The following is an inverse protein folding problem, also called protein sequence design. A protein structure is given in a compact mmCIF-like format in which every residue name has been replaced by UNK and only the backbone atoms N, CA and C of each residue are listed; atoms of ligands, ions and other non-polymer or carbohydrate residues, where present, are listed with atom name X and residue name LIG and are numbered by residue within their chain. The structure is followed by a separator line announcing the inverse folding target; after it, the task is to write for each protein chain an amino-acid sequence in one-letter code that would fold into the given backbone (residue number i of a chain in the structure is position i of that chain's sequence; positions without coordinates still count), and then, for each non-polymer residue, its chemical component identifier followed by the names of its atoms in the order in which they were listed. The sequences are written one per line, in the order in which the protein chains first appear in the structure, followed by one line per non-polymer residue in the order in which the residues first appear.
data_IF_255927847326
#
_entry.id   IF_255927847326
#
_cell.length_a   1.000
_cell.length_b   1.000
_cell.length_c   1.000
_cell.angle_alpha   90.00
_cell.angle_beta   90.00
_cell.angle_gamma   90.00
#
_symmetry.space_group_name_H-M   'P 1'
#
loop_
_entity.id
_entity.type
_entity.pdbx_description
1 polymer ?
#
# COMPACT_ATOMS: atom_id res chain seq x y z
N UNK A 1 -34.61 13.12 -1.97
CA UNK A 1 -33.00 13.09 -1.72
C UNK A 1 -32.55 11.68 -1.06
N UNK A 2 -31.43 10.82 -1.40
CA UNK A 2 -31.38 9.64 -0.18
C UNK A 2 -31.02 10.97 0.62
N UNK A 3 -31.29 10.08 1.94
CA UNK A 3 -30.62 10.14 3.20
C UNK A 3 -29.32 9.98 2.89
N UNK A 4 -28.31 10.74 3.21
CA UNK A 4 -26.94 10.91 3.29
C UNK A 4 -26.69 9.74 4.45
N UNK A 5 -26.70 8.53 4.24
CA UNK A 5 -26.02 7.76 5.11
C UNK A 5 -25.08 7.83 6.16
N UNK A 6 -25.36 8.63 7.29
CA UNK A 6 -23.66 8.54 7.68
C UNK A 6 -22.76 7.08 7.85
N UNK A 7 -21.92 7.08 7.44
CA UNK A 7 -20.95 5.65 7.38
C UNK A 7 -20.67 4.92 8.84
N UNK A 8 -21.33 3.60 8.60
CA UNK A 8 -21.05 2.86 10.12
C UNK A 8 -19.95 2.34 10.04
N UNK A 9 -18.49 2.55 10.68
CA UNK A 9 -16.99 2.17 10.55
C UNK A 9 -17.39 0.75 10.57
N UNK A 10 -17.95 0.32 12.15
CA UNK A 10 -18.17 -0.63 12.84
C UNK A 10 -18.53 -1.81 11.87
N UNK A 11 -19.91 -1.70 11.25
CA UNK A 11 -20.08 -2.25 10.43
C UNK A 11 -19.51 -3.24 9.06
N UNK A 12 -18.35 -1.32 8.54
CA UNK A 12 -17.32 -2.34 7.69
C UNK A 12 -16.63 -3.20 7.90
N UNK A 13 -15.61 -3.08 9.44
CA UNK A 13 -14.67 -3.54 10.07
C UNK A 13 -15.50 -4.93 10.73
N UNK A 14 -16.86 -5.14 10.57
CA UNK A 14 -17.40 -6.68 11.22
C UNK A 14 -17.43 -6.89 9.33
N UNK A 15 -17.71 -6.84 8.53
CA UNK A 15 -17.75 -7.07 7.35
C UNK A 15 -16.36 -7.34 6.43
N UNK A 16 -15.25 -7.35 6.86
CA UNK A 16 -13.91 -7.37 6.61
C UNK A 16 -13.36 -8.34 7.20
N UNK A 17 -13.90 -8.36 8.76
CA UNK A 17 -13.59 -9.29 9.74
C UNK A 17 -13.92 -10.84 9.34
N UNK A 18 -15.49 -11.00 8.68
CA UNK A 18 -16.14 -11.88 7.95
C UNK A 18 -15.76 -12.19 7.24
N UNK A 19 -14.86 -11.62 5.88
CA UNK A 19 -14.28 -11.85 4.69
C UNK A 19 -13.09 -12.55 5.15
N UNK A 20 -12.48 -11.93 6.10
CA UNK A 20 -10.93 -12.64 6.55
C UNK A 20 -10.79 -13.38 7.31
N UNK A 21 -11.66 -13.85 7.68
CA UNK A 21 -11.77 -14.90 8.79
C UNK A 21 -12.51 -16.11 7.52
N UNK A 22 -12.29 -16.42 6.47
CA UNK A 22 -12.31 -17.03 5.52
C UNK A 22 -10.68 -17.80 4.88
N UNK A 23 -9.95 -17.25 5.26
CA UNK A 23 -8.67 -17.16 5.07
C UNK A 23 -7.70 -18.16 6.35
N UNK A 24 -6.28 -18.91 6.46
CA UNK A 24 -6.10 -19.06 7.58
C UNK A 24 -5.48 -17.57 8.39
N UNK A 25 -6.25 -17.06 9.70
CA UNK A 25 -5.73 -16.16 10.38
C UNK A 25 -4.50 -16.37 11.28
N UNK A 26 -3.45 -17.43 11.36
CA UNK A 26 -2.92 -17.97 12.31
C UNK A 26 -1.64 -17.57 11.04
N UNK A 27 -1.97 -17.63 9.88
CA UNK A 27 -0.40 -17.16 8.67
C UNK A 27 -0.26 -16.18 9.07
N UNK A 28 0.98 -16.02 9.49
CA UNK A 28 1.54 -14.32 9.42
C UNK A 28 1.56 -13.74 8.52
N UNK A 29 1.09 -14.11 7.48
CA UNK A 29 1.25 -13.14 6.41
C UNK A 29 -0.33 -12.73 6.15
N UNK A 30 -1.24 -12.92 6.35
CA UNK A 30 -3.04 -13.30 6.64
C UNK A 30 -2.81 -11.77 7.56
N UNK A 31 -2.87 -12.01 8.60
CA UNK A 31 -2.41 -11.32 9.99
C UNK A 31 -1.20 -10.15 9.44
N UNK A 32 -0.66 -9.90 8.90
CA UNK A 32 0.32 -8.98 8.69
C UNK A 32 -0.76 -8.08 7.85
N UNK A 33 -1.21 -8.36 6.53
CA UNK A 33 -1.84 -7.21 6.02
C UNK A 33 -3.37 -7.18 6.50
N UNK A 34 -4.19 -8.14 7.49
CA UNK A 34 -4.75 -7.58 8.49
C UNK A 34 -4.57 -6.54 9.73
N UNK A 35 -3.46 -5.91 10.12
CA UNK A 35 -2.88 -5.09 10.59
C UNK A 35 -2.85 -4.08 9.83
N UNK A 36 -2.00 -4.32 8.62
CA UNK A 36 -1.97 -3.63 7.48
C UNK A 36 -3.09 -2.45 7.31
N UNK A 37 -3.99 -3.13 6.72
CA UNK A 37 -5.09 -2.56 6.44
C UNK A 37 -6.09 -1.70 7.63
N UNK A 38 -6.00 -2.07 8.50
CA UNK A 38 -6.46 -1.29 9.66
C UNK A 38 -5.43 -0.29 10.05
N UNK A 39 -4.18 -0.07 9.97
CA UNK A 39 -3.20 1.16 10.26
C UNK A 39 -3.04 1.79 8.95
N UNK A 40 -3.29 1.40 7.72
CA UNK A 40 -2.98 2.51 6.71
C UNK A 40 -4.39 3.18 6.98
N UNK A 41 -6.09 2.60 6.91
CA UNK A 41 -7.18 3.44 7.37
C UNK A 41 -7.10 4.45 8.13
N UNK A 42 -6.22 3.97 9.29
CA UNK A 42 -6.17 4.95 10.61
C UNK A 42 -5.36 6.16 9.98
N UNK A 43 -3.72 5.77 9.12
CA UNK A 43 -3.27 6.68 8.39
C UNK A 43 -3.88 7.73 7.61
N UNK A 44 -5.36 7.37 6.23
CA UNK A 44 -5.72 7.65 5.67
C UNK A 44 -6.43 9.05 6.26
N UNK A 45 -6.93 8.45 7.38
CA UNK A 45 -8.20 9.94 8.26
C UNK A 45 -6.94 10.73 9.07
N UNK A 46 -6.06 10.32 9.75
CA UNK A 46 -5.21 11.17 10.22
C UNK A 46 -4.56 12.17 8.91
N UNK A 47 -4.36 12.04 7.69
CA UNK A 47 -3.70 13.00 6.56
C UNK A 47 -5.11 13.45 6.46
N UNK A 48 -6.29 13.20 5.84
CA UNK A 48 -7.49 13.56 5.34
C UNK A 48 -8.02 14.85 6.82
N UNK A 49 -7.72 14.39 8.21
CA UNK A 49 -7.78 15.90 9.26
C UNK A 49 -6.98 16.54 8.86
N UNK A 50 -5.53 16.86 8.31
CA UNK A 50 -4.81 17.44 8.22
C UNK A 50 -5.10 18.48 7.59
N UNK A 51 -5.67 18.08 6.48
CA UNK A 51 -6.43 18.58 5.18
C UNK A 51 -7.75 19.40 5.47
N UNK A 52 -8.05 19.14 6.49
CA UNK A 52 -9.32 20.12 7.08
C UNK A 52 -10.42 19.56 6.42
N UNK A 53 -10.33 18.25 6.14
CA UNK A 53 -11.31 17.66 5.02
C UNK A 53 -12.97 17.43 5.84
N UNK A 54 -13.95 17.30 5.26
CA UNK A 54 -15.30 17.52 5.93
C UNK A 54 -15.41 15.67 6.54
N UNK A 55 -16.41 15.53 7.75
CA UNK A 55 -16.07 14.01 8.16
C UNK A 55 -16.75 13.21 7.38
N UNK A 56 -17.65 13.45 6.04
CA UNK A 56 -17.48 12.44 5.31
C UNK A 56 -16.22 12.10 4.28
N UNK A 57 -15.21 13.31 3.83
CA UNK A 57 -14.32 12.99 3.37
C UNK A 57 -13.53 12.40 3.85
N UNK A 58 -13.47 12.04 5.37
CA UNK A 58 -12.38 11.65 6.48
C UNK A 58 -12.94 10.46 6.17
N UNK A 59 -14.50 9.69 6.83
CA UNK A 59 -14.88 8.61 6.36
C UNK A 59 -14.67 7.80 4.87
N UNK A 60 -14.61 8.82 4.22
CA UNK A 60 -14.18 8.27 2.69
C UNK A 60 -12.60 7.65 2.80
N UNK A 61 -11.64 8.76 2.90
CA UNK A 61 -10.88 8.44 3.18
C UNK A 61 -10.08 7.22 3.86
N UNK A 62 -10.63 6.99 5.22
CA UNK A 62 -10.40 5.95 6.11
C UNK A 62 -11.20 4.43 4.99
N UNK A 63 -12.47 4.50 4.39
CA UNK A 63 -12.76 3.58 3.64
C UNK A 63 -11.96 3.07 3.03
N UNK A 64 -11.38 4.27 1.88
CA UNK A 64 -10.20 3.79 0.93
C UNK A 64 -9.31 2.77 1.64
N UNK A 65 -8.52 3.26 2.57
CA UNK A 65 -7.80 2.23 3.05
C UNK A 65 -8.14 0.99 4.10
N UNK A 66 -8.99 0.93 4.37
CA UNK A 66 -9.55 -0.10 4.11
C UNK A 66 -10.37 -1.39 3.01
N UNK A 67 -10.51 -0.71 2.01
CA UNK A 67 -10.86 -1.41 0.80
C UNK A 67 -9.53 -1.69 0.40
N UNK A 68 -8.35 -1.00 0.04
CA UNK A 68 -7.21 -1.10 -0.97
C UNK A 68 -6.23 -2.22 -1.11
N UNK A 69 -6.21 -3.46 0.08
CA UNK A 69 -5.44 -4.17 -0.06
C UNK A 69 -6.96 -5.54 0.10
N UNK A 70 -7.57 -5.79 -0.39
CA UNK A 70 -8.86 -6.30 -0.11
C UNK A 70 -8.56 -7.92 -1.06
N UNK A 71 -7.80 -7.71 -2.26
CA UNK A 71 -7.59 -8.57 -2.94
C UNK A 71 -6.08 -9.09 -2.42
N UNK A 72 -5.15 -9.19 -1.93
CA UNK A 72 -4.05 -9.49 -1.23
C UNK A 72 -4.33 -10.82 -0.80
N UNK A 73 -5.48 -11.33 -0.05
CA UNK A 73 -6.04 -12.41 0.76
C UNK A 73 -6.47 -13.26 -0.16
N UNK A 74 -6.65 -13.03 -1.62
CA UNK A 74 -6.82 -13.64 -2.53
C UNK A 74 -5.65 -14.38 -3.28
N UNK A 75 -4.81 -12.89 -3.84
CA UNK A 75 -3.70 -12.94 -4.26
C UNK A 75 -2.36 -14.33 -3.27
N UNK A 76 -2.97 -14.24 -2.20
CA UNK A 76 -1.81 -15.22 -1.41
C UNK A 76 -2.87 -16.30 -1.09
N UNK A 77 -3.50 -16.77 -0.80
CA UNK A 77 -4.12 -18.25 -1.14
C UNK A 77 -4.03 -19.17 -2.20
N UNK A 78 -4.24 -17.77 -3.89
CA UNK A 78 -4.27 -18.29 -4.72
C UNK A 78 -2.51 -18.59 -5.22
N UNK A 79 -1.61 -17.50 -5.34
CA UNK A 79 -0.43 -18.01 -5.64
C UNK A 79 0.77 -17.51 -4.67
N UNK A 80 0.33 -17.69 -3.36
CA UNK A 80 1.39 -18.21 -2.64
C UNK A 80 2.21 -16.72 -1.99
N UNK A 81 1.86 -15.59 -2.43
CA UNK A 81 3.08 -14.38 -3.02
C UNK A 81 1.91 -13.18 -2.90
N UNK A 82 3.08 -12.02 -2.41
CA UNK A 82 2.36 -10.74 -2.63
C UNK A 82 2.84 -9.81 -4.06
N UNK A 83 3.96 -10.73 -4.60
CA UNK A 83 4.64 -10.24 -5.53
C UNK A 83 4.11 -10.35 -7.13
N UNK A 84 3.02 -8.95 -7.08
CA UNK A 84 2.43 -8.97 -8.85
C UNK A 84 2.67 -9.33 -9.82
N UNK A 85 4.25 -9.49 -10.03
CA UNK A 85 4.93 -9.62 -11.31
C UNK A 85 5.32 -11.55 -10.98
N UNK A 86 4.56 -12.24 -10.02
CA UNK A 86 4.84 -13.68 -10.05
C UNK A 86 3.43 -13.98 -9.93
N UNK A 87 2.32 -13.23 -9.90
CA UNK A 87 0.85 -13.56 -9.35
C UNK A 87 -0.31 -12.73 -10.23
N UNK A 88 -1.02 -11.92 -9.69
CA UNK A 88 -2.00 -10.86 -10.22
C UNK A 88 -1.75 -9.29 -10.06
N UNK A 89 -2.12 -8.05 -10.36
CA UNK A 89 -2.13 -6.95 -9.65
C UNK A 89 -2.91 -6.93 -8.63
N UNK A 90 -2.64 -6.86 -7.68
CA UNK A 90 -3.12 -6.89 -6.09
C UNK A 90 -4.74 -5.74 -6.22
N UNK A 91 -4.26 -4.22 -6.72
CA UNK A 91 -4.96 -3.46 -6.47
C UNK A 91 -6.34 -3.48 -7.34
N UNK A 92 -5.70 -3.86 -8.47
CA UNK A 92 -6.74 -4.12 -9.49
C UNK A 92 -7.83 -5.21 -9.08
N UNK A 93 -7.20 -6.48 -8.48
CA UNK A 93 -7.85 -7.13 -7.79
C UNK A 93 -9.22 -6.87 -6.89
N UNK A 94 -8.53 -5.99 -6.05
CA UNK A 94 -9.19 -5.36 -4.46
C UNK A 94 -10.43 -4.69 -5.48
N UNK A 95 -9.94 -3.25 -6.57
CA UNK A 95 -11.08 -2.88 -6.95
C UNK A 95 -12.30 -3.31 -7.63
N UNK A 96 -11.85 -4.94 -8.07
CA UNK A 96 -12.65 -5.83 -8.81
C UNK A 96 -13.43 -6.65 -7.68
N UNK A 97 -12.89 -6.81 -6.53
CA UNK A 97 -13.63 -7.89 -5.87
C UNK A 97 -14.89 -7.25 -4.93
N UNK A 98 -14.64 -5.31 -5.30
CA UNK A 98 -15.29 -4.81 -4.43
C UNK A 98 -16.62 -3.96 -5.22
N UNK A 99 -16.24 -3.73 -6.17
CA UNK A 99 -16.91 -2.84 -7.64
C UNK A 99 -16.89 -3.23 -8.70
N UNK A 100 -16.48 -4.71 -8.65
CA UNK A 100 -16.54 -5.94 -10.09
C UNK A 100 -18.54 -6.28 -10.18
N UNK A 101 -18.45 -5.96 -11.30
CA UNK A 101 -20.17 -6.96 -11.74
C UNK A 101 -20.19 -8.31 -10.60
N UNK A 102 -21.68 -8.85 -10.50
CA UNK A 102 -22.05 -9.84 -9.74
C UNK A 102 -21.75 -11.20 -10.92
N UNK A 103 -21.59 -11.07 -12.05
CA UNK A 103 -21.40 -12.13 -13.09
C UNK A 103 -19.83 -12.55 -12.91
N UNK A 104 -18.97 -11.83 -12.00
CA UNK A 104 -17.90 -12.61 -12.22
C UNK A 104 -16.65 -12.17 -13.46
N UNK A 105 -17.20 -10.91 -13.91
CA UNK A 105 -15.68 -10.65 -14.94
C UNK A 105 -15.00 -9.45 -14.33
N UNK A 106 -14.08 -10.08 -13.59
CA UNK A 106 -13.15 -9.48 -13.35
C UNK A 106 -12.11 -8.77 -14.56
N UNK A 107 -11.74 -7.29 -14.35
CA UNK A 107 -11.23 -6.38 -15.57
C UNK A 107 -9.66 -6.83 -15.05
N UNK A 108 -9.07 -7.52 -14.14
CA UNK A 108 -7.80 -7.91 -13.96
C UNK A 108 -7.94 -8.96 -14.36
N UNK A 109 -6.59 -9.93 -15.14
CA UNK A 109 -6.54 -11.31 -16.13
C UNK A 109 -6.18 -12.15 -14.97
N UNK A 110 -7.12 -12.77 -14.19
CA UNK A 110 -7.38 -14.20 -13.72
C UNK A 110 -7.45 -15.38 -14.74
N UNK A 111 -6.14 -16.31 -14.81
CA UNK A 111 -6.20 -17.53 -15.53
C UNK A 111 -7.78 -19.03 -14.89
N UNK A 112 -7.64 -19.51 -15.86
CA UNK A 112 -9.21 -20.04 -15.83
C UNK A 112 -9.18 -21.07 -14.83
N UNK A 113 -7.46 -21.78 -13.82
CA UNK A 113 -8.01 -22.25 -12.98
C UNK A 113 -8.12 -21.80 -11.69
N UNK A 114 -8.30 -20.54 -11.70
CA UNK A 114 -8.69 -19.33 -10.63
C UNK A 114 -10.53 -18.92 -10.51
N UNK A 115 -11.16 -20.31 -10.55
CA UNK A 115 -12.79 -19.58 -11.05
C UNK A 115 -13.35 -19.73 -9.31
N UNK A 116 -12.41 -20.25 -8.32
CA UNK A 116 -12.91 -20.01 -7.20
C UNK A 116 -12.32 -18.67 -6.05
N UNK A 117 -13.04 -17.91 -6.54
CA UNK A 117 -13.00 -16.28 -5.96
C UNK A 117 -13.66 -16.46 -4.50
N UNK A 118 -13.23 -16.40 -3.63
CA UNK A 118 -14.01 -15.91 -2.24
C UNK A 118 -14.38 -14.03 -2.04
N UNK A 119 -15.62 -13.79 -2.58
CA UNK A 119 -16.24 -12.38 -2.91
C UNK A 119 -16.24 -11.89 -1.34
N UNK A 120 -15.88 -10.88 -1.12
CA UNK A 120 -16.40 -10.33 0.36
C UNK A 120 -18.17 -9.58 -0.04
N UNK A 121 -18.77 -10.42 0.29
CA UNK A 121 -20.07 -10.16 0.15
C UNK A 121 -20.45 -8.97 0.81
N UNK A 122 -20.63 -9.07 2.32
CA UNK A 122 -21.24 -8.87 2.91
C UNK A 122 -20.41 -6.76 3.35
N UNK A 123 -19.46 -6.92 2.75
CA UNK A 123 -18.89 -5.70 2.76
C UNK A 123 -19.04 -5.33 1.28
N UNK A 124 -19.18 -5.48 0.31
CA UNK A 124 -19.45 -5.24 -1.25
C UNK A 124 -21.36 -4.36 -0.69
N UNK A 125 -21.98 -5.25 0.06
CA UNK A 125 -23.27 -4.61 -0.16
C UNK A 125 -23.15 -3.57 0.80
N UNK A 126 -22.17 -3.44 2.09
CA UNK A 126 -22.27 -2.13 2.46
C UNK A 126 -21.46 -0.77 1.68
N UNK A 127 -20.50 -1.58 0.91
CA UNK A 127 -20.45 -0.22 0.20
C UNK A 127 -21.40 0.45 -0.61
N UNK A 128 -22.05 0.19 -1.79
CA UNK A 128 -23.09 -0.10 -1.87
C UNK A 128 -24.27 0.81 -1.33
N UNK A 129 -25.01 0.12 -0.19
CA UNK A 129 -25.56 1.15 0.41
C UNK A 129 -25.19 2.36 1.14
N UNK A 130 -23.62 3.26 1.30
CA UNK A 130 -22.93 3.77 2.44
C UNK A 130 -22.36 5.10 1.55
N UNK A 131 -22.45 4.62 0.20
CA UNK A 131 -21.89 5.41 -0.97
C UNK A 131 -22.89 5.91 -1.72
N UNK A 132 -22.64 7.35 -2.41
CA UNK A 132 -23.86 7.44 -3.59
C UNK A 132 -22.91 6.82 -5.11
N UNK A 133 -23.77 6.92 -5.82
CA UNK A 133 -23.00 6.55 -7.15
C UNK A 133 -21.83 7.15 -7.50
N UNK A 134 -21.37 8.25 -7.38
CA UNK A 134 -20.40 8.70 -7.49
C UNK A 134 -19.15 8.73 -6.45
N UNK A 135 -19.55 8.72 -5.37
CA UNK A 135 -18.40 8.13 -4.24
C UNK A 135 -17.79 6.48 -4.72
N UNK A 136 -18.99 6.12 -5.10
CA UNK A 136 -18.58 4.26 -5.20
C UNK A 136 -17.59 4.62 -6.91
N UNK A 137 -17.54 5.35 -8.11
CA UNK A 137 -16.90 6.02 -8.95
C UNK A 137 -14.95 5.97 -8.29
N UNK A 138 -15.59 7.30 -7.75
CA UNK A 138 -14.03 7.53 -7.00
C UNK A 138 -13.66 6.47 -6.13
N UNK A 139 -13.75 5.83 -5.38
CA UNK A 139 -13.19 5.18 -4.37
C UNK A 139 -12.98 3.80 -5.22
N UNK A 140 -13.50 3.39 -6.21
CA UNK A 140 -12.70 1.97 -7.01
C UNK A 140 -11.76 2.83 -7.82
N UNK A 141 -11.36 4.05 -8.67
CA UNK A 141 -10.38 4.37 -8.95
C UNK A 141 -9.38 4.62 -7.97
N UNK A 142 -9.78 4.88 -6.43
CA UNK A 142 -8.42 5.35 -5.78
C UNK A 142 -7.70 4.19 -5.30
N UNK A 143 -8.39 2.43 -4.95
CA UNK A 143 -8.63 1.36 -4.68
C UNK A 143 -7.88 0.71 -5.67
N UNK A 144 -7.86 1.33 -7.25
CA UNK A 144 -7.15 0.50 -8.42
C UNK A 144 -5.63 1.47 -8.69
N UNK A 145 -5.50 2.29 -8.41
CA UNK A 145 -4.55 3.22 -8.61
C UNK A 145 -3.67 3.24 -7.47
N UNK A 146 -3.79 2.32 -6.25
CA UNK A 146 -2.84 2.96 -5.08
C UNK A 146 -1.83 2.23 -4.87
N UNK A 147 -1.60 1.53 -5.99
CA UNK A 147 0.12 0.26 -6.35
C UNK A 147 0.21 1.07 -7.01
N UNK A 148 -0.29 2.15 -7.99
CA UNK A 148 0.96 2.22 -9.58
C UNK A 148 1.92 2.95 -9.49
N UNK A 149 2.60 3.11 -10.59
CA UNK A 149 3.81 4.32 -9.65
C UNK A 149 3.44 5.68 -10.13
N UNK A 150 2.62 5.91 -11.02
CA UNK A 150 2.15 7.15 -11.42
C UNK A 150 0.82 7.08 -11.79
N UNK A 151 0.13 7.86 -11.23
CA UNK A 151 -1.58 7.92 -11.59
C UNK A 151 -1.60 7.88 -12.87
N UNK A 152 -2.67 7.55 -13.25
CA UNK A 152 -3.31 7.77 -14.37
C UNK A 152 -3.82 9.11 -15.06
N UNK A 153 -3.39 9.82 -16.25
CA UNK A 153 -4.27 11.07 -16.75
C UNK A 153 -5.51 11.21 -16.24
N UNK A 154 -6.32 11.58 -16.62
CA UNK A 154 -7.73 12.02 -16.55
C UNK A 154 -8.59 11.72 -15.16
N UNK A 155 -7.53 11.54 -14.13
CA UNK A 155 -8.65 11.49 -12.92
C UNK A 155 -9.22 13.04 -12.50
N UNK A 156 -10.08 12.77 -11.93
CA UNK A 156 -10.48 13.75 -11.27
C UNK A 156 -9.89 14.42 -9.80
N UNK A 157 -9.93 15.72 -9.74
CA UNK A 157 -9.52 16.31 -8.55
C UNK A 157 -9.74 15.24 -7.30
N UNK A 158 -10.86 15.28 -7.16
CA UNK A 158 -11.27 14.40 -5.87
C UNK A 158 -10.95 12.81 -5.81
N UNK A 159 -10.68 12.42 -7.08
CA UNK A 159 -10.06 10.56 -7.43
C UNK A 159 -8.27 11.35 -7.39
N UNK A 160 -7.69 12.05 -7.84
CA UNK A 160 -6.55 12.62 -7.53
C UNK A 160 -6.10 12.71 -5.81
N UNK A 161 -6.94 13.54 -5.31
CA UNK A 161 -6.50 13.84 -4.09
C UNK A 161 -6.77 12.88 -2.82
N UNK A 162 -7.58 11.49 -3.27
CA UNK A 162 -8.12 10.88 -2.18
C UNK A 162 -6.96 9.53 -2.58
N UNK A 163 -6.52 9.13 -3.92
CA UNK A 163 -5.59 8.38 -4.26
C UNK A 163 -3.88 9.01 -3.35
N UNK A 164 -3.98 10.19 -3.74
CA UNK A 164 -2.87 10.46 -3.02
C UNK A 164 -2.62 10.44 -1.45
N UNK A 165 -3.63 10.27 -0.48
CA UNK A 165 -4.45 10.45 0.37
C UNK A 165 -3.51 8.61 0.90
N UNK A 166 -4.64 7.99 0.37
CA UNK A 166 -4.52 6.74 0.30
C UNK A 166 -2.77 6.01 -0.17
N UNK A 167 -2.06 6.51 -1.20
CA UNK A 167 -1.09 6.32 -1.57
C UNK A 167 0.50 6.66 -0.58
N UNK A 168 0.18 7.82 0.22
CA UNK A 168 0.78 8.23 1.20
C UNK A 168 0.69 7.51 2.57
N UNK A 169 -0.56 6.89 3.13
CA UNK A 169 -0.62 6.62 4.05
C UNK A 169 -0.35 5.16 3.76
N UNK A 170 -0.36 4.01 2.31
CA UNK A 170 0.45 3.31 2.39
C UNK A 170 1.86 3.44 2.07
N UNK A 171 2.79 4.20 1.46
CA UNK A 171 3.76 3.97 1.69
C UNK A 171 4.46 4.47 2.75
N UNK A 172 3.85 5.14 4.02
CA UNK A 172 3.89 4.99 5.36
C UNK A 172 4.24 3.68 6.29
N UNK A 173 3.02 3.05 6.18
CA UNK A 173 2.80 1.74 6.87
C UNK A 173 3.93 0.40 6.20
N UNK A 174 4.41 0.55 4.82
CA UNK A 174 5.28 -0.04 4.21
C UNK A 174 6.72 -0.06 4.66
N UNK A 175 6.85 1.35 5.77
CA UNK A 175 7.93 1.58 5.93
C UNK A 175 8.63 0.81 7.76
N UNK A 176 6.90 0.66 8.09
CA UNK A 176 6.95 -0.01 9.40
C UNK A 176 7.50 -1.65 8.96
N UNK A 177 5.94 -1.96 8.29
CA UNK A 177 6.03 -3.30 8.01
C UNK A 177 7.56 -4.33 7.91
N UNK A 178 8.70 -3.22 7.10
CA UNK A 178 9.89 -3.65 6.41
C UNK A 178 10.60 -3.51 7.76
N UNK A 179 10.32 -3.18 8.84
CA UNK A 179 11.34 -2.46 10.12
C UNK A 179 10.39 -3.86 11.25
N UNK A 180 9.31 -3.96 10.95
CA UNK A 180 9.12 -5.41 12.06
C UNK A 180 8.60 -6.53 11.80
N UNK A 181 8.84 -6.60 10.18
CA UNK A 181 8.99 -8.00 10.15
C UNK A 181 10.34 -8.49 9.99
N UNK A 182 10.91 -9.96 9.80
CA UNK A 182 11.61 -10.11 9.03
C UNK A 182 12.08 -10.54 7.83
N UNK A 183 13.90 -10.18 7.82
CA UNK A 183 14.39 -9.25 6.46
C UNK A 183 14.18 -10.51 5.04
N UNK A 184 13.76 -12.00 5.69
CA UNK A 184 13.91 -13.28 4.98
C UNK A 184 11.90 -13.50 4.17
N UNK A 185 11.45 -13.17 5.37
CA UNK A 185 10.21 -13.16 4.96
C UNK A 185 9.67 -11.83 3.95
N UNK A 186 9.79 -10.72 3.92
CA UNK A 186 9.90 -9.44 3.28
C UNK A 186 10.43 -9.63 1.82
N UNK A 187 11.95 -9.66 1.86
CA UNK A 187 12.64 -9.82 0.46
C UNK A 187 13.01 -10.92 -0.36
N UNK A 188 12.18 -12.35 0.66
CA UNK A 188 12.71 -13.68 0.35
C UNK A 188 14.27 -13.93 0.14
N UNK A 189 15.00 -13.44 1.15
CA UNK A 189 16.47 -13.86 0.84
C UNK A 189 16.89 -13.67 2.17
N UNK A 190 18.57 -14.54 2.52
CA UNK A 190 18.74 -14.63 4.00
C UNK A 190 19.24 -13.76 4.27
N UNK A 191 20.08 -12.98 5.29
CA UNK A 191 20.13 -12.12 5.60
C UNK A 191 21.99 -11.61 5.34
N UNK A 192 22.38 -12.98 5.55
CA UNK A 192 23.83 -12.75 4.68
C UNK A 192 24.02 -12.22 3.25
N UNK A 193 23.38 -12.86 2.23
CA UNK A 193 23.26 -12.30 1.34
C UNK A 193 22.47 -10.85 0.80
N UNK A 194 21.49 -10.52 1.80
CA UNK A 194 21.13 -8.98 1.88
C UNK A 194 22.04 -8.22 2.09
N UNK A 195 23.36 -8.60 3.55
CA UNK A 195 24.38 -7.40 4.22
C UNK A 195 25.45 -7.76 3.03
N UNK A 196 25.31 -8.58 2.06
CA UNK A 196 26.63 -8.49 1.31
C UNK A 196 26.37 -7.82 -0.62
N UNK A 197 25.05 -7.62 -0.37
CA UNK A 197 24.42 -7.44 -2.12
C UNK A 197 24.95 -5.80 -1.50
N UNK A 198 24.92 -5.15 -3.46
CA UNK A 198 25.43 -4.17 -3.46
C UNK A 198 24.32 -3.42 -4.04
N UNK A 199 24.26 -2.00 -3.69
CA UNK A 199 23.28 -1.39 -4.47
C UNK A 199 23.56 -0.49 -6.00
N UNK A 200 22.46 -1.32 -6.95
CA UNK A 200 22.93 -0.70 -8.14
C UNK A 200 22.94 0.46 -8.72
N UNK A 201 23.78 1.03 -9.46
CA UNK A 201 24.30 2.18 -9.91
C UNK A 201 22.81 3.38 -10.56
N UNK A 202 21.47 2.24 -11.16
CA UNK A 202 20.41 2.83 -11.48
C UNK A 202 19.64 3.15 -10.21
N UNK A 203 19.61 2.44 -9.28
CA UNK A 203 18.73 2.80 -8.05
C UNK A 203 19.78 4.25 -7.46
N UNK A 204 20.90 3.56 -7.64
CA UNK A 204 21.39 5.46 -6.53
C UNK A 204 21.23 6.03 -7.39
N UNK A 205 21.33 6.36 -8.35
CA UNK A 205 20.90 7.41 -9.98
C UNK A 205 19.38 7.87 -9.62
N UNK A 206 18.22 6.95 -9.24
CA UNK A 206 17.37 7.48 -9.14
C UNK A 206 16.95 8.18 -7.73
N UNK A 207 17.57 7.58 -6.45
CA UNK A 207 17.99 8.13 -5.20
C UNK A 207 17.87 9.30 -5.47
N UNK A 208 19.35 9.33 -5.45
CA UNK A 208 20.25 11.02 -6.20
C UNK A 208 19.01 12.16 -6.54
N UNK A 209 18.31 11.48 -7.83
CA UNK A 209 17.26 12.62 -8.27
C UNK A 209 15.87 12.72 -7.26
N UNK A 210 15.57 12.10 -5.86
CA UNK A 210 14.83 12.38 -5.38
C UNK A 210 13.62 11.55 -5.92
N UNK A 211 13.63 10.76 -6.66
CA UNK A 211 12.53 10.01 -7.05
C UNK A 211 12.37 8.37 -6.35
N UNK A 212 11.17 8.01 -6.52
CA UNK A 212 10.70 7.03 -6.38
C UNK A 212 11.59 5.66 -6.96
N UNK A 213 11.37 4.64 -6.83
CA UNK A 213 12.72 3.63 -7.38
C UNK A 213 11.36 2.48 -8.03
N UNK A 214 11.44 2.60 -9.75
CA UNK A 214 11.03 1.61 -10.68
C UNK A 214 11.46 0.24 -10.01
N UNK A 215 10.49 -0.92 -9.92
CA UNK A 215 10.63 -2.25 -9.85
C UNK A 215 11.41 -2.93 -10.42
N UNK A 216 11.52 -2.81 -11.93
CA UNK A 216 12.53 -3.34 -12.86
C UNK A 216 13.81 -2.49 -12.75
N UNK A 217 13.82 -1.71 -12.05
CA UNK A 217 15.55 -1.10 -11.57
C UNK A 217 16.37 -1.91 -10.18
N UNK A 218 15.31 -2.67 -9.87
CA UNK A 218 15.70 -3.54 -8.62
C UNK A 218 16.65 -5.11 -9.06
N UNK A 219 17.86 -4.80 -9.29
CA UNK A 219 18.51 -6.53 -9.43
C UNK A 219 19.22 -7.07 -7.91
N UNK A 220 19.47 -6.52 -7.02
CA UNK A 220 19.84 -6.78 -5.66
C UNK A 220 19.14 -6.90 -4.66
N UNK A 221 19.05 -7.69 -3.86
CA UNK A 221 18.13 -7.55 -2.26
C UNK A 221 18.22 -6.36 -1.76
N UNK A 222 19.67 -5.52 -1.85
CA UNK A 222 19.92 -4.32 -1.06
C UNK A 222 19.07 -3.32 -1.87
N UNK A 223 19.04 -3.48 -3.39
CA UNK A 223 17.69 -2.55 -3.91
C UNK A 223 16.61 -2.41 -3.20
N UNK A 224 15.91 -3.35 -2.89
CA UNK A 224 14.73 -3.47 -2.50
C UNK A 224 14.76 -2.61 -1.43
N UNK A 225 15.66 -2.43 -0.26
CA UNK A 225 15.52 -1.58 0.89
C UNK A 225 15.39 -0.33 0.57
N UNK A 226 16.92 0.03 -0.16
CA UNK A 226 16.72 1.57 -1.18
C UNK A 226 15.44 2.13 -1.80
N UNK A 227 14.59 0.58 -2.15
CA UNK A 227 13.54 1.17 -3.04
C UNK A 227 12.11 1.62 -1.92
N UNK A 228 12.56 0.85 -0.93
CA UNK A 228 11.72 1.28 -0.09
C UNK A 228 11.79 2.75 0.97
N UNK A 229 13.16 3.30 1.25
CA UNK A 229 13.89 4.38 1.67
C UNK A 229 13.14 5.59 0.74
N UNK A 230 13.35 4.70 -0.43
CA UNK A 230 13.19 6.30 -1.29
C UNK A 230 11.53 6.21 -1.88
N UNK A 231 10.39 5.52 -0.80
CA UNK A 231 8.61 5.69 -1.13
C UNK A 231 8.85 7.36 -0.38
N UNK A 232 9.47 7.96 0.51
CA UNK A 232 9.18 8.98 0.95
C UNK A 232 10.13 10.23 0.23
N UNK A 233 10.04 9.81 -0.93
CA UNK A 233 9.90 10.97 -2.41
C UNK A 233 8.95 11.07 -2.90
N UNK A 234 7.73 10.26 -2.94
CA UNK A 234 6.69 10.08 -3.11
C UNK A 234 5.47 10.65 -2.51
N UNK A 235 5.88 11.07 -0.74
CA UNK A 235 4.70 11.55 -0.22
C UNK A 235 4.62 12.78 -1.07
N UNK A 236 3.09 12.95 -0.63
CA UNK A 236 2.65 14.16 -1.00
C UNK A 236 2.01 15.11 -0.40
N UNK A 237 1.32 15.05 1.05
CA UNK A 237 1.05 15.79 2.20
C UNK A 237 2.37 16.12 3.26
N UNK A 238 2.63 17.13 3.74
CA UNK A 238 3.37 17.50 4.68
C UNK A 238 2.97 16.76 5.72
N UNK A 239 1.99 16.72 6.10
CA UNK A 239 1.64 15.56 7.02
C UNK A 239 1.98 14.25 6.94
N UNK A 240 2.00 13.52 6.04
CA UNK A 240 2.91 11.96 5.67
C UNK A 240 4.34 12.35 6.01
N UNK A 241 4.90 13.50 5.81
CA UNK A 241 6.29 13.54 6.09
C UNK A 241 6.68 13.03 8.00
N UNK A 242 5.83 14.54 8.29
CA UNK A 242 5.54 14.18 9.80
C UNK A 242 5.39 13.40 10.65
N UNK A 243 4.51 12.42 9.89
CA UNK A 243 4.21 10.68 10.75
C UNK A 243 5.13 10.05 10.37
N UNK A 244 5.59 10.12 8.96
CA UNK A 244 6.97 9.17 8.76
C UNK A 244 8.61 9.44 9.98
N UNK A 245 8.87 10.96 10.10
CA UNK A 245 9.29 11.13 11.15
C UNK A 245 9.23 11.19 12.56
N UNK A 246 7.78 11.06 13.22
CA UNK A 246 7.06 10.41 14.05
C UNK A 246 7.74 9.55 14.69
N UNK A 247 7.36 8.27 13.60
CA UNK A 247 7.18 7.03 13.80
C UNK A 247 8.68 6.05 13.73
N UNK A 248 9.73 7.54 13.21
CA UNK A 248 11.45 6.41 13.19
C UNK A 248 11.27 5.35 12.52
N UNK A 249 10.79 4.82 11.61
CA UNK A 249 11.29 3.65 10.62
C UNK A 249 12.07 3.90 9.82
N UNK A 250 12.11 5.38 8.98
CA UNK A 250 12.81 5.18 7.90
C UNK A 250 14.06 5.87 8.43
N UNK A 251 14.63 5.98 9.66
CA UNK A 251 15.62 6.11 10.49
C UNK A 251 16.21 5.05 10.72
N UNK A 252 15.30 3.92 11.17
CA UNK A 252 15.89 2.36 11.09
C UNK A 252 16.30 2.11 10.30
N UNK A 253 15.85 1.77 9.04
CA UNK A 253 15.67 1.45 7.49
C UNK A 253 17.08 2.47 7.27
N UNK A 254 17.23 3.66 7.36
CA UNK A 254 18.60 3.94 7.16
C UNK A 254 19.75 3.96 7.69
N UNK A 255 19.99 3.25 8.94
CA UNK A 255 20.74 2.29 9.70
C UNK A 255 21.08 1.31 9.78
N UNK A 256 20.76 0.37 8.24
CA UNK A 256 20.90 -0.81 8.09
C UNK A 256 22.68 -1.10 7.55
N UNK A 257 22.95 -2.32 8.32
CA UNK A 257 23.95 -2.68 8.23
C UNK A 257 24.43 -3.01 7.50
N UNK A 258 25.20 -2.74 6.91
CA UNK A 258 25.77 -4.10 5.00
C UNK A 258 27.54 -4.94 5.43
N UNK A 259 27.43 -5.73 5.03
CA UNK A 259 29.08 -6.23 5.62
C UNK A 259 29.84 -5.58 3.98
N UNK A 260 29.61 -5.25 2.94
CA UNK A 260 29.77 -4.80 1.56
C UNK A 260 30.02 -3.08 1.26
N UNK A 261 31.39 -2.81 1.53
CA UNK A 261 32.15 -1.68 1.82
C UNK A 261 31.95 -0.54 0.72
N UNK A 262 31.00 -1.02 -0.66
CA UNK A 262 30.81 0.05 -1.46
C UNK A 262 28.84 0.33 -1.19
N UNK A 263 28.34 -0.77 -0.48
CA UNK A 263 27.14 -0.44 0.34
C UNK A 263 26.66 0.46 1.22
N UNK A 264 28.33 0.18 1.78
CA UNK A 264 28.38 0.94 3.45
C UNK A 264 28.38 2.67 2.80
N UNK A 265 29.42 2.38 2.01
CA UNK A 265 29.32 4.07 1.59
C UNK A 265 28.17 4.77 0.64
N UNK A 266 27.69 3.76 0.27
CA UNK A 266 26.63 4.25 -0.54
C UNK A 266 25.04 4.72 0.16
N UNK A 267 24.80 4.01 1.65
CA UNK A 267 24.11 4.09 2.63
C UNK A 267 24.27 5.41 3.33
N UNK A 268 25.41 5.66 3.16
CA UNK A 268 26.46 7.49 3.77
C UNK A 268 25.87 8.24 2.77
N UNK A 269 25.74 8.00 1.71
CA UNK A 269 25.57 9.23 0.78
C UNK A 269 23.79 8.94 0.67
N UNK A 270 23.19 8.30 0.87
CA UNK A 270 21.55 8.17 1.12
C UNK A 270 21.12 8.93 2.05
N UNK A 271 21.90 8.80 3.35
CA UNK A 271 21.58 9.64 4.73
C UNK A 271 22.15 11.65 4.59
N UNK A 272 23.37 11.62 3.65
CA UNK A 272 23.49 12.62 3.26
C UNK A 272 22.23 13.50 2.59
N UNK A 273 21.67 12.75 1.66
CA UNK A 273 20.42 13.10 0.62
C UNK A 273 18.95 13.41 1.36
N UNK A 274 19.25 12.63 2.13
CA UNK A 274 18.06 12.78 3.19
C UNK A 274 17.86 14.07 3.97
N UNK A 275 19.17 14.21 4.60
CA UNK A 275 18.81 15.48 5.56
C UNK A 275 19.07 16.34 4.84
N UNK A 276 19.23 16.47 3.66
CA UNK A 276 19.47 18.15 2.48
C UNK A 276 17.90 18.53 2.25
N UNK A 277 16.93 17.55 2.70
CA UNK A 277 15.43 17.95 2.47
C UNK A 277 14.32 18.39 3.88
N UNK A 278 15.40 18.26 5.05
CA UNK A 278 15.01 19.16 6.32
C UNK A 278 15.38 20.63 6.41
N UNK A 279 16.00 21.39 5.63
CA UNK A 279 16.31 22.46 5.19
C UNK A 279 15.18 23.22 4.69
#
# INVERSE_FOLDING_TARGET
MREIYKMDRKKIEEAFAEYTARYDVQDPKVDLKIRHTYRVASLCEKIAKSQKCSDREIDFAWLSGMLHDVGRFEQLRKYGTFIDAKSVDHAGLSADLIFGNAEGNLRTEITEKEKEIYYPQSLRNYVEECLSSRESMWIEQVVRWHSAYELPDGLSEEETFFSNVLRDADKIDILKVNMETPIEQIYNVSTEELKNSEVTPEVMKAFEEKRTILRSLKKTPVDHVVGHIALVFGLVFPESMQIVKEQGYLEKMLSFHSENEKTKAQFARLREILKTKEQ
#
